data_IF_608885446771
#
_entry.id   IF_608885446771
#
_cell.length_a   1.000
_cell.length_b   1.000
_cell.length_c   1.000
_cell.angle_alpha   90.00
_cell.angle_beta   90.00
_cell.angle_gamma   90.00
#
_symmetry.space_group_name_H-M   'P 1'
#
loop_
_entity.id
_entity.type
_entity.pdbx_description
1 polymer ?
#
# COMPACT_ATOMS: atom_id res chain seq x y z
N UNK A 1 26.85 -26.99 -1.53
CA UNK A 1 26.86 -25.85 -2.96
C UNK A 1 25.78 -25.33 -3.39
N UNK A 2 25.70 -24.11 -3.60
CA UNK A 2 24.80 -22.57 -3.96
C UNK A 2 24.24 -23.05 -5.48
N UNK A 3 22.98 -23.68 -5.34
CA UNK A 3 22.45 -24.08 -6.92
C UNK A 3 22.11 -22.50 -7.90
N UNK A 4 23.16 -22.64 -9.03
CA UNK A 4 22.79 -21.43 -9.34
C UNK A 4 21.89 -21.69 -10.51
N UNK A 5 21.11 -20.70 -11.28
CA UNK A 5 20.36 -20.95 -12.36
C UNK A 5 20.87 -20.81 -13.59
N UNK A 6 20.30 -21.38 -14.71
CA UNK A 6 21.39 -21.36 -15.87
C UNK A 6 21.17 -19.94 -16.53
N UNK A 7 20.12 -19.37 -16.18
CA UNK A 7 19.84 -17.61 -16.53
C UNK A 7 20.19 -16.67 -15.61
N UNK A 8 20.65 -17.19 -14.12
CA UNK A 8 21.33 -16.25 -13.47
C UNK A 8 22.49 -15.32 -13.25
N UNK A 9 22.21 -14.29 -13.57
CA UNK A 9 23.36 -13.46 -13.82
C UNK A 9 23.26 -12.41 -12.51
N UNK A 10 24.68 -12.59 -12.46
CA UNK A 10 25.22 -11.91 -10.88
C UNK A 10 26.00 -10.46 -11.14
N UNK A 11 25.83 -9.13 -10.68
CA UNK A 11 25.92 -8.07 -10.43
C UNK A 11 26.68 -7.28 -9.28
N UNK A 12 28.21 -7.15 -9.34
CA UNK A 12 28.61 -6.78 -8.28
C UNK A 12 27.72 -5.46 -7.28
N UNK A 13 27.47 -5.22 -6.16
CA UNK A 13 27.02 -3.98 -5.30
C UNK A 13 28.10 -3.47 -4.73
N UNK A 14 28.29 -2.50 -5.06
CA UNK A 14 29.04 -1.14 -4.40
C UNK A 14 28.30 -0.46 -3.01
N UNK A 15 28.70 -0.41 -1.79
CA UNK A 15 28.12 0.01 -1.02
C UNK A 15 28.74 1.75 -0.99
N UNK A 16 28.42 2.68 0.25
CA UNK A 16 29.06 3.62 0.18
C UNK A 16 30.11 3.43 1.51
N UNK A 17 29.86 2.08 2.17
CA UNK A 17 30.63 2.15 3.57
C UNK A 17 31.94 0.81 3.70
N UNK A 18 32.85 0.54 3.43
CA UNK A 18 33.93 -0.60 3.31
C UNK A 18 33.39 -1.50 4.56
N UNK A 19 32.63 -2.64 3.43
CA UNK A 19 32.56 -3.89 4.64
C UNK A 19 33.36 -4.71 4.48
N UNK A 20 33.59 -5.83 5.39
CA UNK A 20 34.69 -6.72 5.34
C UNK A 20 34.13 -7.83 4.18
N UNK A 21 33.25 -8.39 3.45
CA UNK A 21 33.30 -8.43 2.33
C UNK A 21 32.32 -8.09 1.30
N UNK A 22 32.84 -8.80 0.00
CA UNK A 22 31.94 -8.12 -1.19
C UNK A 22 30.63 -9.08 -1.17
N UNK A 23 29.57 -8.16 -1.91
CA UNK A 23 28.56 -8.74 -1.85
C UNK A 23 28.06 -8.63 -3.80
N UNK A 24 27.18 -9.53 -4.28
CA UNK A 24 26.35 -9.38 -5.51
C UNK A 24 24.87 -9.91 -5.25
N UNK A 25 24.19 -9.19 -6.61
CA UNK A 25 22.82 -9.52 -6.60
C UNK A 25 22.61 -9.68 -7.61
N UNK A 26 21.86 -11.02 -7.51
CA UNK A 26 21.38 -11.59 -8.86
C UNK A 26 19.68 -10.85 -9.70
N UNK A 27 19.95 -11.12 -11.01
CA UNK A 27 18.97 -10.72 -11.66
C UNK A 27 17.19 -11.43 -11.06
N UNK A 28 17.33 -12.29 -9.96
CA UNK A 28 16.33 -13.38 -9.73
C UNK A 28 15.93 -12.40 -8.36
N UNK A 29 16.79 -11.34 -8.00
CA UNK A 29 16.82 -10.64 -6.32
C UNK A 29 17.19 -11.53 -5.76
N UNK A 30 17.87 -12.22 -5.73
CA UNK A 30 19.15 -12.99 -5.06
C UNK A 30 20.35 -11.79 -4.29
N UNK A 31 21.28 -12.32 -2.93
CA UNK A 31 21.85 -11.84 -2.65
C UNK A 31 23.35 -12.77 -2.45
N UNK A 32 24.45 -12.32 -2.45
CA UNK A 32 25.59 -13.31 -2.10
C UNK A 32 26.41 -12.85 -1.84
N UNK A 33 26.75 -12.89 -0.21
CA UNK A 33 28.45 -12.57 0.16
C UNK A 33 29.65 -13.15 -0.44
N UNK A 34 31.04 -12.57 -0.72
CA UNK A 34 32.07 -13.14 -1.13
C UNK A 34 33.63 -12.42 -0.82
N UNK A 35 33.89 -13.52 -0.62
CA UNK A 35 35.88 -12.76 -0.47
C UNK A 35 36.32 -12.78 -1.42
N UNK A 36 36.68 -13.21 -2.56
CA UNK A 36 37.32 -13.11 -3.52
C UNK A 36 36.69 -13.10 -4.91
N UNK A 37 36.26 -14.18 -4.97
CA UNK A 37 35.74 -14.56 -6.37
C UNK A 37 34.19 -14.98 -5.90
N UNK A 38 33.29 -14.74 -6.89
CA UNK A 38 32.05 -15.20 -6.53
C UNK A 38 31.55 -16.86 -6.58
N UNK A 39 32.63 -17.49 -7.43
CA UNK A 39 32.21 -19.03 -7.34
C UNK A 39 32.41 -19.25 -5.72
N UNK A 40 32.98 -19.20 -4.86
CA UNK A 40 32.95 -19.28 -2.87
C UNK A 40 32.01 -19.11 -2.69
N UNK A 41 30.96 -17.77 -3.55
CA UNK A 41 30.08 -17.00 -2.53
C UNK A 41 29.09 -17.95 -1.63
N UNK A 42 28.66 -16.99 -0.40
CA UNK A 42 27.27 -17.49 -0.02
C UNK A 42 26.04 -17.22 -0.10
N UNK A 43 25.01 -18.16 -0.23
CA UNK A 43 23.82 -17.16 -0.51
C UNK A 43 23.02 -16.70 0.44
N UNK A 44 22.59 -15.40 0.66
CA UNK A 44 22.34 -14.49 1.78
C UNK A 44 21.07 -15.09 1.99
N UNK A 45 20.45 -15.11 3.02
CA UNK A 45 18.80 -15.07 3.48
C UNK A 45 18.86 -13.56 4.33
N UNK A 46 18.16 -12.79 3.38
CA UNK A 46 17.65 -11.31 3.01
C UNK A 46 16.59 -11.41 4.66
N UNK A 47 16.42 -10.30 5.45
CA UNK A 47 15.48 -10.20 6.38
C UNK A 47 14.65 -10.01 5.11
N UNK A 48 13.03 -9.94 6.41
CA UNK A 48 11.60 -8.98 5.71
C UNK A 48 11.47 -8.26 6.32
N UNK A 49 10.95 -7.12 5.98
CA UNK A 49 10.39 -5.74 6.54
C UNK A 49 9.30 -5.42 5.33
N UNK A 50 8.15 -5.56 6.63
CA UNK A 50 6.68 -5.07 5.66
C UNK A 50 6.72 -5.98 4.11
N UNK A 51 7.22 -6.99 3.91
CA UNK A 51 7.20 -8.03 2.95
C UNK A 51 8.24 -7.28 1.67
N UNK A 52 8.88 -6.32 2.43
CA UNK A 52 10.15 -6.60 1.64
C UNK A 52 11.56 -7.11 1.76
N UNK A 53 12.00 -7.65 0.98
CA UNK A 53 13.66 -8.25 1.16
C UNK A 53 14.59 -7.16 1.81
N UNK A 54 15.45 -7.06 2.58
CA UNK A 54 16.40 -6.05 3.08
C UNK A 54 17.57 -6.96 3.56
N UNK A 55 18.77 -6.35 2.98
CA UNK A 55 20.33 -6.51 3.31
C UNK A 55 20.41 -5.50 4.58
N UNK A 56 20.56 -6.27 5.71
CA UNK A 56 21.13 -5.59 6.50
C UNK A 56 22.14 -5.73 6.97
N UNK A 57 23.09 -4.55 7.72
CA UNK A 57 24.70 -4.27 7.64
C UNK A 57 25.15 -3.69 8.84
N UNK A 58 26.39 -3.38 9.62
CA UNK A 58 26.49 -3.03 10.63
C UNK A 58 27.61 -2.12 10.30
N UNK A 59 27.80 -0.72 10.56
CA UNK A 59 28.48 0.51 10.29
C UNK A 59 29.12 0.95 11.77
N UNK A 60 30.27 0.86 11.84
CA UNK A 60 31.01 1.35 13.42
C UNK A 60 31.63 3.03 12.40
N UNK A 61 30.62 4.24 13.23
CA UNK A 61 31.49 5.07 12.97
C UNK A 61 31.96 5.87 14.20
N UNK A 62 31.99 7.23 14.08
CA UNK A 62 32.98 7.53 15.29
C UNK A 62 31.80 7.94 16.52
N UNK A 63 30.69 7.95 16.47
CA UNK A 63 29.48 8.04 17.12
C UNK A 63 29.28 7.01 17.42
N UNK A 64 29.31 5.16 16.66
CA UNK A 64 29.29 4.58 17.49
C UNK A 64 28.85 3.09 16.54
N UNK A 65 28.15 2.05 16.62
CA UNK A 65 27.67 1.10 16.16
C UNK A 65 26.48 1.46 15.33
N UNK A 66 26.28 1.96 13.94
CA UNK A 66 25.25 2.04 13.45
C UNK A 66 24.61 0.95 12.40
N UNK A 67 23.30 0.09 12.38
CA UNK A 67 22.66 -0.49 11.55
C UNK A 67 22.31 0.33 10.69
N UNK A 68 22.23 -0.42 9.41
CA UNK A 68 22.04 -0.54 7.86
C UNK A 68 21.76 -0.77 7.76
N UNK A 69 20.79 -0.97 6.27
CA UNK A 69 20.47 -1.56 5.42
C UNK A 69 19.77 -1.09 3.81
N UNK A 70 19.57 -1.90 3.22
CA UNK A 70 19.43 -1.65 1.56
C UNK A 70 18.43 -2.78 1.36
N UNK A 71 17.27 -2.01 0.48
CA UNK A 71 16.64 -2.51 0.12
C UNK A 71 16.62 -3.73 -1.66
N UNK A 72 16.62 -4.86 -1.15
CA UNK A 72 17.14 -5.64 -2.39
C UNK A 72 16.50 -5.51 -3.73
N UNK A 73 15.60 -5.35 -3.90
CA UNK A 73 14.45 -4.53 -5.03
C UNK A 73 15.30 -3.60 -5.52
N UNK A 74 15.88 -2.37 -4.48
CA UNK A 74 16.41 -1.70 -5.21
C UNK A 74 18.02 -1.89 -5.89
N UNK A 75 18.78 -2.15 -5.38
CA UNK A 75 20.11 -3.09 -5.83
C UNK A 75 19.76 -3.69 -6.94
N UNK A 76 18.86 -4.31 -7.08
CA UNK A 76 18.47 -5.52 -8.56
C UNK A 76 18.13 -4.34 -9.18
N UNK A 77 17.23 -3.21 -8.99
CA UNK A 77 17.10 -2.43 -9.97
C UNK A 77 18.24 -1.43 -10.50
N UNK A 78 19.07 -0.59 -9.73
CA UNK A 78 20.11 -0.20 -10.02
C UNK A 78 21.46 -0.68 -11.19
N UNK A 79 21.15 -2.46 -10.68
CA UNK A 79 22.39 -3.23 -11.29
C UNK A 79 21.84 -4.10 -12.96
N UNK A 80 20.30 -3.98 -12.60
CA UNK A 80 19.84 -4.81 -13.85
C UNK A 80 18.58 -3.94 -14.61
N UNK A 81 18.78 -2.78 -14.11
CA UNK A 81 17.20 -2.17 -15.48
C UNK A 81 18.22 -0.82 -15.83
N UNK A 82 17.69 -0.29 -17.28
CA UNK A 82 18.54 1.12 -17.31
C UNK A 82 18.30 2.20 -16.24
N UNK A 83 19.11 3.12 -16.53
CA UNK A 83 19.49 3.94 -15.43
C UNK A 83 18.32 5.04 -15.61
N UNK A 84 17.36 4.94 -14.51
CA UNK A 84 16.63 5.80 -14.33
C UNK A 84 16.53 7.15 -14.63
N UNK A 85 15.43 7.86 -14.94
CA UNK A 85 15.33 9.64 -15.45
C UNK A 85 15.57 10.17 -14.02
N UNK A 86 15.81 11.21 -13.91
CA UNK A 86 16.35 12.37 -12.73
C UNK A 86 14.63 12.12 -12.06
N UNK A 87 13.19 12.19 -12.30
CA UNK A 87 12.27 12.47 -11.74
C UNK A 87 11.87 10.66 -11.15
N UNK A 88 12.74 9.88 -12.08
CA UNK A 88 12.34 8.14 -11.38
C UNK A 88 13.37 7.84 -10.12
N UNK A 89 12.67 8.32 -9.16
CA UNK A 89 13.33 7.92 -7.73
C UNK A 89 12.98 6.43 -7.22
N UNK A 90 11.89 6.28 -7.93
CA UNK A 90 11.16 5.24 -6.65
C UNK A 90 11.16 3.76 -7.92
N UNK A 91 11.07 2.35 -6.86
CA UNK A 91 11.21 0.82 -7.36
C UNK A 91 9.96 0.23 -7.34
N UNK A 92 9.19 0.16 -8.80
CA UNK A 92 7.74 -0.99 -8.76
C UNK A 92 7.81 -1.84 -8.70
N UNK A 93 6.90 -2.93 -8.39
CA UNK A 93 7.20 -3.93 -8.22
C UNK A 93 5.30 -4.08 -9.20
N UNK A 94 5.84 -5.04 -10.59
CA UNK A 94 4.95 -5.08 -11.70
C UNK A 94 3.60 -6.04 -11.61
N UNK A 95 3.55 -6.65 -10.50
CA UNK A 95 3.30 -7.38 -10.08
C UNK A 95 2.64 -7.64 -8.53
N UNK A 96 2.88 -6.46 -7.99
CA UNK A 96 2.80 -5.93 -6.84
C UNK A 96 3.10 -6.95 -5.56
N UNK A 97 3.74 -7.68 -5.55
CA UNK A 97 4.65 -8.55 -4.51
C UNK A 97 5.65 -8.18 -4.30
N UNK A 98 5.70 -7.36 -3.20
CA UNK A 98 7.25 -6.74 -2.70
C UNK A 98 7.74 -8.12 -2.43
N UNK A 99 7.92 -9.59 -2.40
CA UNK A 99 9.02 -9.99 -1.77
C UNK A 99 9.11 -10.81 -3.61
N UNK A 100 8.89 -10.43 -4.79
CA UNK A 100 9.07 -10.77 -5.95
C UNK A 100 10.11 -9.94 -6.43
N UNK A 101 11.83 -9.99 -6.37
CA UNK A 101 12.37 -8.91 -6.21
C UNK A 101 13.58 -9.56 -7.78
N UNK A 102 12.49 -10.21 -8.66
CA UNK A 102 13.13 -10.29 -10.06
C UNK A 102 13.31 -9.35 -11.09
N UNK A 103 14.52 -9.07 -11.78
CA UNK A 103 14.40 -7.78 -12.63
C UNK A 103 13.65 -7.28 -13.79
N UNK A 104 12.53 -8.40 -14.17
CA UNK A 104 12.06 -8.39 -15.04
C UNK A 104 10.69 -8.12 -14.15
N UNK A 105 10.35 -8.27 -13.19
CA UNK A 105 9.42 -7.90 -12.07
C UNK A 105 9.49 -6.50 -11.49
N UNK A 106 10.52 -5.64 -12.02
CA UNK A 106 10.79 -4.12 -11.48
C UNK A 106 11.02 -3.43 -12.30
N UNK A 107 10.48 -1.84 -12.01
CA UNK A 107 10.18 -1.13 -12.72
C UNK A 107 10.92 0.39 -12.05
N UNK A 108 11.45 1.43 -12.69
CA UNK A 108 11.78 2.81 -12.20
C UNK A 108 10.89 3.25 -12.81
N UNK A 109 10.50 3.64 -11.56
CA UNK A 109 9.01 5.19 -11.39
C UNK A 109 9.23 6.33 -10.82
N UNK A 110 8.48 7.58 -10.91
CA UNK A 110 8.17 8.40 -10.37
C UNK A 110 6.81 8.69 -8.90
N UNK A 111 6.98 9.48 -7.93
CA UNK A 111 6.11 9.78 -7.42
C UNK A 111 4.61 9.29 -7.84
N UNK A 112 4.63 10.03 -8.68
CA UNK A 112 3.28 10.48 -9.57
C UNK A 112 2.86 8.57 -9.76
N UNK A 113 3.70 7.98 -10.96
CA UNK A 113 3.60 6.88 -11.49
C UNK A 113 3.10 5.31 -10.01
N UNK A 114 4.10 5.80 -9.39
CA UNK A 114 4.19 4.80 -7.84
C UNK A 114 2.41 4.88 -7.10
N UNK A 115 1.95 6.41 -7.15
CA UNK A 115 0.87 6.76 -6.47
C UNK A 115 -0.68 5.71 -7.49
N UNK A 116 -0.23 6.26 -8.78
CA UNK A 116 -1.43 5.39 -9.63
C UNK A 116 -1.74 4.14 -9.94
N UNK A 117 -0.12 3.40 -9.79
CA UNK A 117 -0.01 2.22 -9.78
C UNK A 117 -0.67 1.22 -8.38
N UNK A 118 -0.11 2.38 -7.04
CA UNK A 118 -0.94 1.44 -5.93
C UNK A 118 -2.04 1.81 -5.65
N UNK A 119 -3.20 2.94 -6.15
CA UNK A 119 -4.66 3.11 -6.78
C UNK A 119 -5.21 2.02 -7.33
N UNK A 120 -4.56 1.30 -8.35
CA UNK A 120 -4.54 0.34 -9.59
C UNK A 120 -4.79 -1.17 -8.85
N UNK A 121 -3.93 -0.74 -7.51
CA UNK A 121 -4.07 -2.73 -6.60
C UNK A 121 -5.52 -3.03 -6.63
N UNK A 122 -6.39 -3.92 -6.73
CA UNK A 122 -7.02 -4.64 -6.35
C UNK A 122 -7.45 -5.04 -5.16
N UNK A 123 -6.30 -4.82 -3.98
CA UNK A 123 -6.40 -5.10 -2.70
C UNK A 123 -6.84 -4.05 -2.15
N UNK A 124 -6.50 -3.06 -2.84
CA UNK A 124 -6.91 -1.29 -2.52
C UNK A 124 -8.63 -0.68 -3.47
N UNK A 125 -8.36 -1.27 -4.20
CA UNK A 125 -9.82 -0.80 -4.81
C UNK A 125 -10.97 -1.86 -4.23
N UNK A 126 -10.41 -2.56 -3.45
CA UNK A 126 -11.42 -3.48 -2.27
C UNK A 126 -11.88 -2.67 -1.28
N UNK A 127 -10.42 -2.64 -0.72
CA UNK A 127 -10.23 -2.02 0.69
C UNK A 127 -11.25 -0.44 0.88
N UNK A 128 -10.84 0.46 -0.29
CA UNK A 128 -11.78 1.62 -0.44
C UNK A 128 -13.76 0.61 -0.65
N UNK A 129 -13.84 0.09 -1.38
CA UNK A 129 -15.40 -0.18 -1.38
C UNK A 129 -15.82 -0.49 -0.13
N UNK A 130 -14.87 -1.02 0.42
CA UNK A 130 -15.42 -1.80 1.74
C UNK A 130 -15.75 -0.66 2.88
N UNK A 131 -14.56 0.26 3.02
CA UNK A 131 -14.84 1.40 3.64
C UNK A 131 -16.21 2.66 3.36
N UNK A 132 -16.08 2.17 2.30
CA UNK A 132 -17.37 3.67 1.70
C UNK A 132 -18.57 2.46 2.41
N UNK A 133 -18.85 1.51 2.14
CA UNK A 133 -19.56 0.61 2.43
C UNK A 133 -20.01 0.24 3.71
N UNK A 134 -19.06 0.71 4.88
CA UNK A 134 -19.04 0.54 5.77
C UNK A 134 -19.19 1.96 6.48
N UNK A 135 -18.87 3.11 5.93
CA UNK A 135 -19.44 4.91 6.81
C UNK A 135 -20.46 4.55 5.74
N UNK A 136 -21.05 4.31 4.81
CA UNK A 136 -22.63 3.77 4.92
C UNK A 136 -23.41 3.45 5.51
N UNK A 137 -23.05 2.38 6.25
CA UNK A 137 -23.63 1.83 7.06
C UNK A 137 -23.52 2.49 8.49
N UNK A 138 -22.46 2.99 8.64
CA UNK A 138 -22.82 3.53 10.31
C UNK A 138 -23.61 4.81 10.72
N UNK A 139 -23.82 4.80 11.85
CA UNK A 139 -24.57 5.71 12.31
C UNK A 139 -24.08 7.24 12.27
N UNK A 140 -24.57 8.03 11.99
CA UNK A 140 -24.30 9.10 12.20
C UNK A 140 -24.21 9.90 13.42
N UNK A 141 -23.62 11.36 13.35
CA UNK A 141 -23.38 12.05 14.53
C UNK A 141 -24.71 12.69 15.34
N UNK A 142 -26.03 12.91 14.31
CA UNK A 142 -27.22 13.14 14.48
C UNK A 142 -28.10 12.31 15.10
N UNK A 143 -28.28 11.49 13.87
CA UNK A 143 -28.94 10.33 13.63
C UNK A 143 -28.50 8.81 13.39
N UNK A 144 -29.54 8.04 14.12
CA UNK A 144 -28.73 6.42 13.98
C UNK A 144 -29.53 6.30 12.75
N UNK A 145 -29.47 5.13 12.00
CA UNK A 145 -29.91 3.90 10.91
C UNK A 145 -31.68 3.43 11.34
N UNK A 146 -31.84 3.60 12.45
CA UNK A 146 -32.80 2.98 13.12
C UNK A 146 -33.69 4.29 13.02
N UNK A 147 -33.03 5.44 13.38
CA UNK A 147 -34.28 6.59 13.74
C UNK A 147 -34.79 6.98 12.40
N UNK A 148 -34.01 7.00 10.84
CA UNK A 148 -33.34 7.50 9.82
C UNK A 148 -34.73 6.41 9.71
N UNK A 149 -34.83 5.25 9.44
CA UNK A 149 -35.70 4.18 9.13
C UNK A 149 -37.51 5.07 9.95
N UNK A 150 -37.24 4.88 11.20
CA UNK A 150 -38.46 5.46 11.42
C UNK A 150 -39.02 6.59 10.95
N UNK A 151 -37.84 7.60 10.86
CA UNK A 151 -38.50 8.81 10.07
C UNK A 151 -39.08 9.14 8.74
N UNK A 152 -38.22 7.78 8.01
CA UNK A 152 -38.70 7.69 6.45
C UNK A 152 -39.93 6.84 6.69
N UNK A 153 -40.13 6.55 7.02
CA UNK A 153 -41.71 5.70 7.74
C UNK A 153 -42.90 6.65 8.07
N UNK A 154 -42.31 7.19 8.62
CA UNK A 154 -43.35 8.71 9.53
C UNK A 154 -43.75 9.30 7.84
N UNK A 155 -42.21 9.80 7.80
CA UNK A 155 -42.38 11.00 5.72
C UNK A 155 -43.28 10.41 4.62
N UNK A 156 -42.90 9.09 4.68
CA UNK A 156 -43.91 8.70 3.28
C UNK A 156 -45.15 8.29 3.59
N UNK A 157 -45.55 8.22 4.63
CA UNK A 157 -46.95 7.73 5.10
C UNK A 157 -47.88 8.41 4.50
N UNK A 158 -48.65 8.39 3.40
CA UNK A 158 -49.91 9.54 2.90
C UNK A 158 -50.75 9.54 3.72
N UNK A 159 -51.01 8.79 4.83
CA UNK A 159 -52.19 9.45 5.59
C UNK A 159 -51.60 10.39 6.94
N UNK A 160 -50.43 10.86 7.24
CA UNK A 160 -49.91 11.21 7.65
C UNK A 160 -50.51 12.67 8.23
N UNK A 161 -50.86 12.79 9.78
CA UNK A 161 -51.29 13.65 10.46
C UNK A 161 -50.05 14.71 11.29
N UNK A 162 -49.08 14.12 11.31
CA UNK A 162 -48.05 15.66 11.35
C UNK A 162 -47.67 15.86 10.46
N UNK A 163 -47.11 17.70 10.48
CA UNK A 163 -46.17 18.39 9.72
C UNK A 163 -44.72 17.68 9.57
N UNK A 164 -44.32 17.81 8.43
CA UNK A 164 -42.98 18.04 8.30
C UNK A 164 -41.82 18.80 9.39
N UNK A 165 -42.28 19.68 10.07
CA UNK A 165 -41.85 20.54 11.03
C UNK A 165 -42.36 19.89 12.32
N UNK A 166 -43.27 19.37 12.18
CA UNK A 166 -43.30 18.87 13.89
C UNK A 166 -42.33 17.40 13.64
N UNK A 167 -42.32 16.78 12.42
CA UNK A 167 -41.29 15.14 12.77
C UNK A 167 -40.14 15.72 12.84
N UNK A 168 -40.09 16.98 11.99
CA UNK A 168 -38.48 17.61 12.04
C UNK A 168 -37.84 17.24 13.97
N UNK A 169 -38.73 18.40 14.55
CA UNK A 169 -38.47 18.39 15.92
C UNK A 169 -38.22 17.19 17.23
N UNK A 170 -39.21 16.50 16.41
CA UNK A 170 -39.17 15.34 17.74
C UNK A 170 -37.42 14.42 16.98
N UNK A 171 -36.69 14.69 16.08
CA UNK A 171 -35.53 14.12 16.11
C UNK A 171 -34.46 15.13 16.14
N UNK A 172 -34.81 16.58 16.44
CA UNK A 172 -33.73 17.58 16.88
C UNK A 172 -33.11 17.66 15.08
N UNK A 173 -34.37 17.51 14.49
CA UNK A 173 -33.37 18.23 13.03
C UNK A 173 -33.82 19.18 12.29
N UNK A 174 -33.04 19.79 11.36
CA UNK A 174 -34.19 21.07 10.73
C UNK A 174 -35.31 20.11 9.94
N UNK A 175 -35.99 20.78 9.47
CA UNK A 175 -37.27 20.89 8.45
C UNK A 175 -36.61 20.70 7.23
N UNK A 176 -35.89 21.26 6.62
CA UNK A 176 -34.71 21.02 5.32
C UNK A 176 -34.21 19.48 5.38
N UNK A 177 -33.41 18.97 6.56
CA UNK A 177 -32.55 17.88 6.45
C UNK A 177 -33.98 16.60 6.70
N UNK A 178 -35.05 16.59 6.80
CA UNK A 178 -36.05 16.23 7.16
C UNK A 178 -36.69 16.00 5.22
N UNK A 179 -36.56 16.99 4.53
CA UNK A 179 -36.94 16.71 2.94
C UNK A 179 -35.80 16.18 2.58
N UNK A 180 -34.31 16.46 2.68
CA UNK A 180 -33.69 15.74 2.25
C UNK A 180 -33.10 14.46 2.66
N UNK A 181 -33.77 13.84 3.71
CA UNK A 181 -33.67 12.50 3.83
C UNK A 181 -35.39 11.74 3.12
N UNK A 182 -36.69 12.52 3.29
CA UNK A 182 -37.26 12.06 2.06
C UNK A 182 -37.22 11.99 0.75
N UNK A 183 -36.43 12.78 0.40
CA UNK A 183 -36.05 13.16 -1.21
C UNK A 183 -35.05 11.67 -1.70
N UNK A 184 -34.13 11.04 -0.24
CA UNK A 184 -33.05 10.66 -0.73
C UNK A 184 -31.65 11.19 -1.17
N UNK A 185 -31.40 12.23 -1.00
CA UNK A 185 -30.57 13.20 -0.88
C UNK A 185 -29.72 13.01 -0.05
N UNK A 186 -29.86 12.62 1.05
CA UNK A 186 -29.51 12.07 2.35
C UNK A 186 -29.68 10.64 2.94
N UNK A 187 -29.15 10.23 3.45
CA UNK A 187 -29.89 8.44 3.25
C UNK A 187 -30.14 7.68 2.75
N UNK A 188 -29.82 8.34 1.32
CA UNK A 188 -30.94 7.61 0.10
C UNK A 188 -30.45 5.77 0.18
N UNK A 189 -29.33 5.32 0.75
CA UNK A 189 -28.83 3.91 0.70
C UNK A 189 -29.88 2.97 1.25
N UNK A 190 -30.70 3.80 2.83
CA UNK A 190 -31.73 3.20 3.66
C UNK A 190 -32.60 3.20 2.84
N UNK A 191 -33.95 1.76 2.64
CA UNK A 191 -34.62 2.31 1.78
C UNK A 191 -35.36 1.64 3.21
N UNK A 192 -37.59 2.08 2.80
CA UNK A 192 -38.21 1.61 3.98
C UNK A 192 -39.76 1.34 3.10
#
# INVERSE_FOLDING_TARGET
MAKFYENEKWKECVFPHQLKLRYAVSNYGRMMSFKKTTKDGNILKCSDVDGYKVFRYKVTTKKGIQNKHFFVHRLVAEKFLPKPKKSQTYVLHLNRTRGNNKASNLKWGSKEELVLHNKKSPKVIAARKKLIEFNRMRDGQKLTVKQVTRLKTMLLNPKRKQTIQKISQQFNISEMQAYRIKSGENWGHIKV
#
